data_IF_161361128241
#
_entry.id   IF_161361128241
#
_cell.length_a   1.000
_cell.length_b   1.000
_cell.length_c   1.000
_cell.angle_alpha   90.00
_cell.angle_beta   90.00
_cell.angle_gamma   90.00
#
_symmetry.space_group_name_H-M   'P 1'
#
loop_
_entity.id
_entity.type
_entity.pdbx_description
1 polymer ?
#
# COMPACT_ATOMS: atom_id res chain seq x y z
N UNK A 1 -9.59 9.83 3.11
CA UNK A 1 -8.74 9.65 4.11
C UNK A 1 -8.63 8.83 5.02
N UNK A 2 -9.51 7.90 5.13
CA UNK A 2 -9.61 6.65 5.92
C UNK A 2 -8.87 5.79 6.07
N UNK A 3 -8.01 5.58 4.41
CA UNK A 3 -7.54 4.32 3.93
C UNK A 3 -5.82 4.14 4.67
N UNK A 4 -5.02 5.55 5.15
CA UNK A 4 -4.05 5.33 5.87
C UNK A 4 -4.49 5.04 7.52
N UNK A 5 -5.63 5.63 8.00
CA UNK A 5 -5.96 5.48 8.99
C UNK A 5 -5.89 3.60 9.27
N UNK A 6 -7.17 3.32 8.42
CA UNK A 6 -6.75 1.75 8.44
C UNK A 6 -5.88 1.22 8.54
N UNK A 7 -4.58 1.62 7.76
CA UNK A 7 -3.24 1.07 7.21
C UNK A 7 -2.71 1.05 8.36
N UNK A 8 -2.67 2.32 9.33
CA UNK A 8 -1.90 2.30 10.65
C UNK A 8 -2.24 1.21 11.72
N UNK A 9 -4.07 0.71 11.98
CA UNK A 9 -4.72 0.30 12.78
C UNK A 9 -4.55 -1.40 12.37
N UNK A 10 -3.90 -1.62 10.92
CA UNK A 10 -4.34 -2.84 10.45
C UNK A 10 -2.70 -3.22 9.51
N UNK A 11 -2.04 -3.18 9.74
CA UNK A 11 -0.88 -2.82 8.39
C UNK A 11 -0.97 -4.37 7.89
N UNK A 12 -0.87 -4.99 8.57
CA UNK A 12 -0.78 -6.34 8.03
C UNK A 12 -2.24 -7.04 7.23
N UNK A 13 -2.86 -6.24 6.99
CA UNK A 13 -4.38 -6.44 6.05
C UNK A 13 -4.18 -6.07 4.96
N UNK A 14 -2.95 -5.56 4.58
CA UNK A 14 -2.82 -5.18 3.12
C UNK A 14 -2.85 -6.64 2.31
N UNK A 15 -2.71 -6.33 1.13
CA UNK A 15 -2.11 -7.52 0.41
C UNK A 15 -0.50 -7.32 -0.09
N UNK A 16 0.26 -8.61 -0.12
CA UNK A 16 1.60 -8.81 -0.79
C UNK A 16 1.41 -7.66 -2.02
N UNK A 17 2.74 -7.26 -2.49
CA UNK A 17 2.62 -6.63 -3.48
C UNK A 17 4.23 -7.54 -4.25
N UNK A 18 4.48 -7.22 -5.17
CA UNK A 18 5.68 -7.68 -5.98
C UNK A 18 6.60 -7.85 -5.23
N UNK A 19 7.51 -6.71 -4.69
CA UNK A 19 8.70 -6.88 -4.21
C UNK A 19 8.00 -7.15 -2.31
N UNK A 20 8.89 -8.34 -2.34
CA UNK A 20 9.17 -9.10 -0.98
C UNK A 20 9.42 -7.79 0.01
N UNK A 21 8.27 -8.09 1.22
CA UNK A 21 8.47 -6.65 2.04
C UNK A 21 7.41 -6.03 2.00
N UNK A 22 6.91 -5.83 0.71
CA UNK A 22 5.71 -4.70 0.04
C UNK A 22 4.48 -5.12 0.31
N UNK A 23 3.68 -4.32 0.78
CA UNK A 23 2.05 -4.36 0.58
C UNK A 23 1.49 -3.44 0.06
N UNK A 24 0.05 -3.51 -0.61
CA UNK A 24 -0.60 -2.92 -1.44
C UNK A 24 -1.74 -2.99 -0.48
N UNK A 25 -2.50 -1.86 -0.46
CA UNK A 25 -3.82 -1.54 0.06
C UNK A 25 -4.76 -0.54 -1.36
N UNK A 26 -6.03 -1.02 -1.71
CA UNK A 26 -6.55 -0.75 -2.67
C UNK A 26 -7.95 0.62 -1.79
N UNK A 27 -7.83 1.27 -2.26
CA UNK A 27 -8.58 2.69 -1.54
C UNK A 27 -10.07 2.37 -2.03
N UNK A 28 -11.03 2.38 -1.14
CA UNK A 28 -12.43 2.30 -1.91
C UNK A 28 -13.06 3.01 -2.25
N UNK A 29 -13.56 2.62 -3.25
CA UNK A 29 -14.47 3.65 -3.75
C UNK A 29 -13.65 4.45 -4.82
N UNK A 30 -12.35 4.30 -4.85
CA UNK A 30 -11.64 5.51 -5.72
C UNK A 30 -9.95 4.81 -6.57
N UNK A 31 -9.99 4.80 -7.58
CA UNK A 31 -9.03 3.95 -8.46
C UNK A 31 -7.69 4.58 -8.23
N UNK A 32 -7.29 4.05 -7.15
CA UNK A 32 -6.28 4.17 -6.32
C UNK A 32 -5.52 3.17 -5.34
N UNK A 33 -4.42 2.51 -5.25
CA UNK A 33 -3.22 1.82 -4.73
C UNK A 33 -2.44 2.56 -4.01
N UNK A 34 -2.24 2.31 -2.88
CA UNK A 34 -1.01 2.38 -1.85
C UNK A 34 0.04 1.12 -1.47
N UNK A 35 1.23 2.02 -2.19
CA UNK A 35 2.42 0.89 -1.69
C UNK A 35 2.78 1.12 -0.26
N UNK A 36 2.86 0.42 0.30
CA UNK A 36 3.52 0.17 1.54
C UNK A 36 4.46 -0.93 2.27
N UNK A 37 5.54 -0.68 3.05
CA UNK A 37 6.41 -1.79 3.80
C UNK A 37 6.11 -1.15 5.46
N UNK A 38 6.40 -2.47 6.13
CA UNK A 38 6.32 -2.22 6.99
C UNK A 38 7.47 -2.84 8.17
N UNK A 39 8.11 -1.59 8.87
CA UNK A 39 9.26 -2.10 9.79
C UNK A 39 9.21 -2.64 10.69
N UNK A 40 9.27 -3.83 11.75
CA UNK A 40 9.02 -4.27 12.95
C UNK A 40 9.66 -3.50 14.07
N UNK A 41 10.96 -3.14 13.44
CA UNK A 41 12.47 -2.84 14.24
C UNK A 41 12.24 -1.57 14.64
N UNK A 42 12.09 -0.74 13.75
CA UNK A 42 11.44 0.85 13.77
C UNK A 42 10.27 1.10 14.49
N UNK A 43 9.06 0.13 14.26
CA UNK A 43 7.58 0.28 14.69
C UNK A 43 7.17 1.40 13.84
N UNK A 44 7.40 1.19 12.34
CA UNK A 44 7.25 2.44 11.63
C UNK A 44 6.33 1.85 9.77
N UNK A 45 5.60 2.46 9.33
CA UNK A 45 5.13 2.56 8.15
C UNK A 45 5.31 3.51 7.07
N UNK A 46 6.07 3.15 6.61
CA UNK A 46 6.84 3.75 5.05
C UNK A 46 5.73 3.43 3.90
N UNK A 47 5.21 4.72 3.68
CA UNK A 47 4.44 5.09 2.04
C UNK A 47 4.98 5.33 1.39
N UNK A 48 5.31 3.83 0.47
CA UNK A 48 6.44 3.86 -0.90
C UNK A 48 5.92 4.75 -1.65
N UNK A 49 4.48 4.66 -2.15
CA UNK A 49 4.13 5.31 -2.98
C UNK A 49 2.34 5.26 -3.23
N UNK A 50 1.78 6.30 -3.97
CA UNK A 50 0.17 6.38 -4.47
C UNK A 50 -0.03 6.24 -5.69
N UNK A 51 -0.53 5.00 -6.29
CA UNK A 51 -0.91 4.73 -7.72
C UNK A 51 -2.31 5.13 -8.58
N UNK A 52 -2.30 5.57 -9.86
CA UNK A 52 -3.69 5.48 -9.96
C UNK A 52 -3.70 4.46 -10.86
N UNK A 53 -4.84 3.38 -10.34
CA UNK A 53 -4.81 2.54 -11.08
C UNK A 53 -5.35 2.01 -12.97
N UNK A 54 -5.72 2.71 -13.47
CA UNK A 54 -5.88 2.94 -14.80
C UNK A 54 -4.83 3.51 -15.75
N UNK A 55 -3.82 4.29 -14.71
CA UNK A 55 -2.87 4.87 -15.59
C UNK A 55 -1.90 3.74 -15.17
N UNK A 56 -1.09 3.14 -14.42
CA UNK A 56 -0.54 2.80 -13.94
C UNK A 56 -0.55 1.24 -13.98
N UNK A 57 -1.18 0.65 -14.79
CA UNK A 57 -1.33 -0.54 -15.18
C UNK A 57 -0.26 -1.86 -15.15
N UNK A 58 1.07 -1.06 -15.87
CA UNK A 58 1.73 -1.68 -16.16
C UNK A 58 3.46 -1.96 -15.23
N UNK A 59 3.42 -0.38 -14.31
CA UNK A 59 4.69 -0.46 -13.57
C UNK A 59 4.16 -0.27 -12.37
N UNK A 60 3.08 -0.67 -11.70
CA UNK A 60 2.74 -0.96 -10.45
C UNK A 60 3.00 -2.04 -10.31
N UNK A 61 3.86 -3.24 -10.57
CA UNK A 61 3.17 -4.26 -11.21
C UNK A 61 4.69 -5.43 -11.73
N UNK A 62 5.80 -4.86 -11.97
CA UNK A 62 6.76 -4.94 -11.89
C UNK A 62 7.91 -4.70 -10.85
#
# INVERSE_FOLDING_TARGET
MRSLANIASAPQAGRPAVHPGNRRWRVAGLPYVIIYSIDNERDEIAILGVFHTAQNRDDAMK
#
